data_IF_403960600306
#
_entry.id   IF_403960600306
#
_cell.length_a   1.000
_cell.length_b   1.000
_cell.length_c   1.000
_cell.angle_alpha   90.00
_cell.angle_beta   90.00
_cell.angle_gamma   90.00
#
_symmetry.space_group_name_H-M   'P 1'
#
loop_
_entity.id
_entity.type
_entity.pdbx_description
1 polymer ?
#
# COMPACT_ATOMS: atom_id res chain seq x y z
N UNK A 1 -17.99 1.95 -10.44
CA UNK A 1 -18.34 3.02 -9.38
C UNK A 1 -17.20 3.45 -9.07
N UNK A 2 -16.96 4.83 -9.55
CA UNK A 2 -15.66 6.01 -9.71
C UNK A 2 -15.61 6.11 -8.15
N UNK A 3 -13.80 5.41 -8.04
CA UNK A 3 -13.23 5.69 -6.58
C UNK A 3 -12.53 7.27 -6.30
N UNK A 4 -11.90 7.12 -7.50
CA UNK A 4 -10.68 8.38 -7.58
C UNK A 4 -11.04 8.95 -9.06
N UNK A 5 -10.81 10.61 -8.54
CA UNK A 5 -10.78 11.56 -10.11
C UNK A 5 -9.68 12.24 -9.96
N UNK A 6 -8.57 12.18 -10.70
CA UNK A 6 -7.98 13.30 -10.96
C UNK A 6 -8.20 14.37 -12.05
N UNK A 7 -8.26 15.44 -11.93
CA UNK A 7 -8.77 16.32 -13.14
C UNK A 7 -7.77 17.35 -13.26
N UNK A 8 -6.98 17.53 -14.27
CA UNK A 8 -5.68 18.64 -14.48
C UNK A 8 -4.77 18.77 -13.52
N UNK A 9 -4.77 17.36 -12.94
CA UNK A 9 -3.37 17.37 -11.75
C UNK A 9 -1.98 17.49 -12.06
N UNK A 10 -1.72 18.87 -11.38
CA UNK A 10 -0.43 18.83 -11.27
C UNK A 10 -0.09 18.55 -9.41
N UNK A 11 1.40 17.68 -9.69
CA UNK A 11 2.36 17.31 -8.50
C UNK A 11 3.74 17.66 -8.63
N UNK A 12 4.09 18.49 -7.66
CA UNK A 12 5.59 18.59 -7.77
C UNK A 12 6.18 18.55 -6.39
N UNK A 13 7.54 19.52 -6.21
CA UNK A 13 8.14 19.75 -5.07
C UNK A 13 9.05 20.85 -5.00
N UNK A 14 8.80 21.39 -4.16
CA UNK A 14 9.76 22.64 -4.05
C UNK A 14 9.80 23.98 -5.41
N UNK A 15 8.31 23.62 -5.42
CA UNK A 15 8.26 24.65 -7.25
C UNK A 15 9.19 23.66 -8.02
N UNK A 16 9.28 22.77 -8.10
CA UNK A 16 9.29 21.73 -9.22
C UNK A 16 8.49 20.88 -9.65
N UNK A 17 8.00 21.13 -10.96
CA UNK A 17 6.81 20.32 -11.44
C UNK A 17 7.18 18.87 -11.73
N UNK A 18 6.69 17.67 -11.26
CA UNK A 18 6.85 16.38 -11.40
C UNK A 18 6.06 16.13 -12.46
N UNK A 19 4.68 16.19 -12.32
CA UNK A 19 3.52 15.66 -12.96
C UNK A 19 2.67 16.89 -13.57
N UNK A 20 2.41 17.02 -14.77
CA UNK A 20 1.65 18.59 -15.17
C UNK A 20 -0.05 17.46 -16.01
N UNK A 21 -0.76 18.23 -15.83
CA UNK A 21 -1.89 18.57 -16.35
C UNK A 21 -2.47 16.82 -16.51
N UNK A 22 -2.55 15.78 -15.80
CA UNK A 22 -2.62 14.31 -15.40
C UNK A 22 -4.49 14.39 -15.44
N UNK A 23 -5.31 13.49 -15.90
CA UNK A 23 -6.18 13.05 -16.75
C UNK A 23 -6.25 11.75 -15.44
N UNK A 24 -7.13 11.19 -14.65
CA UNK A 24 -7.20 9.84 -14.16
C UNK A 24 -8.20 9.79 -13.53
N UNK A 25 -9.27 8.65 -13.91
CA UNK A 25 -10.07 8.27 -13.20
C UNK A 25 -9.81 6.37 -12.89
N UNK A 26 -10.49 5.88 -11.64
CA UNK A 26 -10.31 4.74 -11.09
C UNK A 26 -11.28 4.16 -11.02
N UNK A 27 -11.45 3.53 -11.04
CA UNK A 27 -13.42 2.31 -10.64
C UNK A 27 -13.42 1.31 -9.98
N UNK A 28 -13.99 0.81 -9.62
CA UNK A 28 -14.26 -0.29 -8.28
C UNK A 28 -14.26 -1.55 -9.38
N UNK A 29 -13.25 -2.18 -9.31
CA UNK A 29 -12.68 -3.29 -10.03
C UNK A 29 -11.80 -3.16 -10.57
N UNK A 30 -11.58 -2.02 -11.10
CA UNK A 30 -10.21 -1.67 -11.86
C UNK A 30 -8.76 -2.40 -11.25
N UNK A 31 -8.01 -3.21 -12.67
CA UNK A 31 -6.38 -3.06 -12.42
C UNK A 31 -5.60 -2.25 -12.70
N UNK A 32 -5.13 -1.33 -12.64
CA UNK A 32 -4.31 -0.29 -12.84
C UNK A 32 -2.96 0.04 -13.11
N UNK A 33 -2.20 -0.49 -13.90
CA UNK A 33 -0.50 -0.71 -13.82
C UNK A 33 -0.02 0.95 -14.28
N UNK A 34 0.73 1.51 -13.79
CA UNK A 34 1.38 2.44 -13.85
C UNK A 34 3.22 2.30 -14.17
N UNK A 35 3.04 2.83 -15.55
CA UNK A 35 4.39 2.35 -16.52
C UNK A 35 4.72 3.29 -16.74
N UNK A 36 6.33 3.40 -16.42
CA UNK A 36 7.12 4.59 -16.69
C UNK A 36 8.58 4.55 -16.19
N UNK A 37 9.13 5.34 -16.83
CA UNK A 37 10.99 5.38 -16.35
C UNK A 37 11.24 5.88 -14.92
N UNK A 38 12.40 5.56 -14.32
CA UNK A 38 12.44 5.95 -12.80
C UNK A 38 12.52 7.62 -12.85
N UNK A 39 12.13 8.06 -11.81
CA UNK A 39 11.94 9.53 -11.86
C UNK A 39 10.56 10.27 -12.62
N UNK A 40 9.93 9.11 -13.79
CA UNK A 40 8.84 9.43 -14.28
C UNK A 40 7.42 10.01 -13.31
N UNK A 41 7.39 9.92 -12.05
CA UNK A 41 6.48 10.79 -11.06
C UNK A 41 5.67 9.52 -10.59
N UNK A 42 5.74 8.32 -11.14
CA UNK A 42 4.90 7.30 -10.45
C UNK A 42 4.42 7.36 -8.84
N UNK A 43 5.44 7.43 -7.92
CA UNK A 43 5.43 7.31 -6.84
C UNK A 43 4.89 8.81 -5.92
N UNK A 44 5.13 9.88 -7.07
CA UNK A 44 4.70 10.81 -6.57
C UNK A 44 3.42 11.38 -7.49
N UNK A 45 2.76 10.77 -8.07
CA UNK A 45 1.26 10.58 -8.12
C UNK A 45 0.60 9.48 -6.47
N UNK A 46 1.38 8.52 -6.52
CA UNK A 46 0.96 7.71 -5.27
C UNK A 46 0.36 8.53 -4.27
N UNK A 47 1.96 9.06 -4.17
CA UNK A 47 1.81 10.59 -2.87
C UNK A 47 0.73 11.01 -2.62
N UNK A 48 0.68 11.75 -4.17
CA UNK A 48 -0.59 12.71 -4.35
C UNK A 48 -2.05 12.18 -3.99
N UNK A 49 -1.96 10.91 -4.25
CA UNK A 49 -3.59 10.28 -4.32
C UNK A 49 -3.83 9.92 -2.84
N UNK A 50 -2.53 9.45 -2.06
CA UNK A 50 -2.56 9.12 -0.08
C UNK A 50 -2.86 11.19 0.42
N UNK A 51 -2.93 11.92 -0.61
CA UNK A 51 -2.84 12.88 0.21
C UNK A 51 -1.58 13.67 1.27
N UNK A 52 -0.37 12.61 0.89
CA UNK A 52 1.06 13.04 1.07
C UNK A 52 1.80 14.53 0.94
N UNK A 53 1.27 14.61 -0.44
CA UNK A 53 1.81 16.04 -1.20
C UNK A 53 0.59 16.42 -1.49
N UNK A 54 0.55 17.92 -1.53
CA UNK A 54 -0.58 18.89 -2.11
C UNK A 54 -0.70 19.16 -3.34
N UNK A 55 -1.83 19.05 -4.39
CA UNK A 55 -1.59 19.02 -5.56
C UNK A 55 -0.86 20.73 -5.94
N UNK A 56 -0.28 20.83 -7.19
CA UNK A 56 0.07 22.40 -7.17
C UNK A 56 -0.74 22.90 -8.12
N UNK A 57 -1.54 22.02 -9.12
CA UNK A 57 -2.40 22.58 -9.66
C UNK A 57 -3.72 21.32 -10.13
N UNK A 58 -4.96 21.95 -10.88
CA UNK A 58 -5.60 20.77 -10.54
C UNK A 58 -6.32 20.38 -9.24
N UNK A 59 -6.70 18.99 -9.91
CA UNK A 59 -7.73 18.81 -7.71
C UNK A 59 -7.65 17.22 -8.06
N UNK A 60 -7.69 16.09 -6.82
CA UNK A 60 -8.04 14.95 -7.03
C UNK A 60 -9.51 14.75 -6.32
N UNK A 61 -10.60 14.45 -6.83
CA UNK A 61 -11.98 13.51 -5.85
C UNK A 61 -11.35 12.35 -5.77
N UNK A 62 -11.99 12.31 -4.41
CA UNK A 62 -12.42 10.76 -3.60
C UNK A 62 -13.43 10.67 -3.49
N UNK A 63 -14.16 10.05 -3.84
CA UNK A 63 -15.61 9.15 -3.59
C UNK A 63 -15.39 7.90 -2.60
N UNK A 64 -14.64 7.77 -2.25
CA UNK A 64 -14.33 6.56 -0.95
C UNK A 64 -13.38 7.59 0.67
N UNK A 65 -13.95 6.63 1.34
CA UNK A 65 -12.84 7.52 2.55
C UNK A 65 -11.09 6.89 2.63
N UNK A 66 -10.53 8.09 3.24
CA UNK A 66 -9.07 7.67 3.22
C UNK A 66 -8.66 6.30 3.75
N UNK A 67 -9.63 5.46 5.05
CA UNK A 67 -9.53 4.72 5.63
C UNK A 67 -9.82 3.35 4.81
N UNK A 68 -9.82 3.31 3.60
CA UNK A 68 -10.47 2.39 2.91
C UNK A 68 -9.72 1.91 1.89
N UNK A 69 -8.17 3.21 2.21
CA UNK A 69 -7.39 3.12 1.20
C UNK A 69 -5.74 2.33 1.76
N UNK A 70 -5.90 1.12 0.69
CA UNK A 70 -4.35 0.14 1.33
C UNK A 70 -3.28 0.99 0.88
N UNK A 71 -2.08 0.83 1.42
CA UNK A 71 -0.69 1.30 0.42
C UNK A 71 0.17 0.36 1.17
N UNK A 72 0.94 0.31 -0.06
CA UNK A 72 2.04 -0.91 -0.10
C UNK A 72 3.04 0.18 -0.41
N UNK A 73 4.11 0.80 0.36
CA UNK A 73 5.14 1.78 -0.27
C UNK A 73 6.21 0.36 -0.55
N UNK A 74 7.07 1.40 -1.42
CA UNK A 74 8.40 1.17 -1.54
C UNK A 74 9.46 0.74 -0.12
N UNK A 75 9.88 -0.38 -0.25
CA UNK A 75 10.50 -0.96 0.76
C UNK A 75 12.02 -0.09 1.23
N UNK A 76 11.89 0.72 2.07
CA UNK A 76 13.26 1.28 2.88
C UNK A 76 14.57 -0.08 3.58
N UNK A 77 15.85 0.48 3.44
CA UNK A 77 16.69 -0.26 4.74
C UNK A 77 16.02 0.15 6.16
N UNK A 78 15.71 1.16 6.54
CA UNK A 78 15.41 1.37 7.75
C UNK A 78 14.00 0.54 8.19
N UNK A 79 13.16 0.40 7.61
CA UNK A 79 11.85 -0.08 7.26
C UNK A 79 12.64 -1.92 7.64
N UNK A 80 13.33 -2.47 7.19
CA UNK A 80 13.60 -3.78 7.22
C UNK A 80 14.27 -4.49 8.20
N UNK A 81 14.96 -3.30 9.11
CA UNK A 81 15.22 -3.66 10.91
C UNK A 81 14.48 -2.72 11.46
N UNK A 82 13.30 -3.00 11.37
CA UNK A 82 12.10 -2.83 12.46
C UNK A 82 11.84 -4.21 13.46
N UNK A 83 12.29 -3.41 14.62
CA UNK A 83 12.39 -4.63 16.12
C UNK A 83 10.53 -4.97 16.10
N UNK A 84 9.89 -5.50 15.27
CA UNK A 84 7.98 -5.62 16.30
C UNK A 84 8.53 -7.58 15.23
N UNK A 85 7.02 -7.71 16.09
CA UNK A 85 6.79 -9.21 15.75
C UNK A 85 5.89 -8.89 14.26
N UNK A 86 5.62 -9.86 13.59
CA UNK A 86 5.43 -9.69 11.97
C UNK A 86 3.22 -9.54 12.65
N UNK A 87 3.06 -9.77 13.07
CA UNK A 87 1.47 -9.81 13.69
C UNK A 87 1.35 -8.26 14.01
N UNK A 88 2.19 -8.08 14.87
CA UNK A 88 2.34 -6.52 15.16
C UNK A 88 2.19 -5.28 13.73
N UNK A 89 2.89 -5.57 12.77
CA UNK A 89 3.08 -5.17 11.42
C UNK A 89 2.09 -5.36 11.13
N UNK A 90 1.46 -6.27 10.87
CA UNK A 90 0.50 -6.85 9.78
C UNK A 90 -0.83 -6.16 10.67
N UNK A 91 -1.28 -6.08 12.10
CA UNK A 91 -2.14 -5.39 12.90
C UNK A 91 -2.02 -3.84 12.86
N UNK A 92 -0.85 -3.12 12.26
CA UNK A 92 -0.90 -1.64 12.16
C UNK A 92 -1.53 -1.40 11.06
N UNK A 93 -1.95 -2.07 10.32
CA UNK A 93 -2.49 -1.77 8.80
C UNK A 93 -4.19 -1.28 9.11
N UNK A 94 -4.37 -2.15 10.47
CA UNK A 94 -5.98 -1.37 10.94
C UNK A 94 -5.90 -0.34 11.77
N UNK A 95 -4.94 0.67 11.69
CA UNK A 95 -5.09 1.55 12.50
C UNK A 95 -5.95 2.87 12.07
N UNK A 96 -5.79 2.65 11.00
CA UNK A 96 -6.81 4.04 10.47
C UNK A 96 -8.42 3.49 10.13
N UNK A 97 -8.95 2.28 10.25
CA UNK A 97 -10.43 1.77 10.46
C UNK A 97 -10.85 2.01 12.44
N UNK A 98 -10.01 1.34 13.25
CA UNK A 98 -9.83 1.63 14.59
C UNK A 98 -10.47 3.41 15.00
N UNK A 99 -9.63 4.23 14.35
CA UNK A 99 -9.63 5.13 14.47
C UNK A 99 -8.90 5.40 16.48
N UNK A 100 -9.63 6.19 17.25
CA UNK A 100 -9.19 6.08 18.99
C UNK A 100 -9.27 4.82 19.55
N UNK A 101 -9.44 3.44 19.04
CA UNK A 101 -9.62 2.64 19.98
C UNK A 101 -7.79 2.05 20.38
N UNK A 102 -7.65 2.09 21.51
CA UNK A 102 -6.15 1.83 22.12
C UNK A 102 -5.33 0.42 22.13
N UNK A 103 -6.29 -0.59 21.84
CA UNK A 103 -6.22 -1.75 21.63
C UNK A 103 -6.49 -2.69 20.62
N UNK A 104 -5.60 -3.92 19.87
CA UNK A 104 -6.33 -4.56 19.34
C UNK A 104 -7.30 -5.55 19.88
N UNK A 105 -7.93 -6.21 19.48
CA UNK A 105 -8.91 -7.16 19.48
C UNK A 105 -8.33 -8.51 19.52
N UNK A 106 -9.50 -9.46 19.74
CA UNK A 106 -8.94 -10.97 19.06
C UNK A 106 -9.40 -10.97 17.40
N UNK A 107 -10.90 -10.03 17.42
CA UNK A 107 -11.03 -10.09 16.34
C UNK A 107 -9.90 -9.40 14.96
N UNK A 108 -9.49 -8.77 15.41
CA UNK A 108 -8.22 -7.75 14.68
C UNK A 108 -7.18 -8.78 14.56
N UNK A 109 -6.67 -9.50 15.32
CA UNK A 109 -5.54 -10.45 15.15
C UNK A 109 -6.08 -11.70 14.66
N UNK A 110 -7.47 -11.85 14.08
CA UNK A 110 -7.83 -13.31 13.43
C UNK A 110 -7.49 -12.71 12.49
N UNK A 111 -8.29 -11.11 11.76
CA UNK A 111 -8.06 -10.56 10.65
C UNK A 111 -6.42 -10.36 10.08
N UNK A 112 -5.72 -10.20 10.90
CA UNK A 112 -4.69 -10.08 10.27
C UNK A 112 -3.83 -11.32 10.13
N UNK A 113 -4.25 -12.67 10.52
CA UNK A 113 -3.53 -14.12 10.78
C UNK A 113 -4.35 -14.31 9.47
N UNK A 114 -5.41 -13.95 9.05
CA UNK A 114 -5.97 -14.40 7.72
C UNK A 114 -5.32 -13.78 6.42
N UNK A 115 -5.16 -12.94 6.56
CA UNK A 115 -4.20 -12.17 6.11
C UNK A 115 -2.60 -12.31 5.29
N UNK A 116 -2.68 -12.85 6.91
CA UNK A 116 -1.06 -13.77 6.76
C UNK A 116 -1.11 -14.95 5.97
N UNK A 117 -1.97 -15.56 6.17
CA UNK A 117 -2.55 -17.16 5.60
C UNK A 117 -2.43 -17.09 3.99
N UNK A 118 -3.17 -15.62 3.87
CA UNK A 118 -3.69 -15.37 2.47
C UNK A 118 -2.09 -15.67 1.39
N UNK A 119 -1.61 -15.04 2.32
CA UNK A 119 0.11 -15.04 1.77
C UNK A 119 1.25 -15.83 1.96
N UNK A 120 0.82 -17.40 2.58
CA UNK A 120 1.68 -17.79 3.19
C UNK A 120 2.73 -17.54 3.83
N UNK A 121 2.04 -16.68 4.84
CA UNK A 121 3.31 -16.52 5.80
C UNK A 121 2.78 -16.70 7.31
N UNK A 122 1.23 -17.22 7.55
CA UNK A 122 0.96 -17.74 8.72
C UNK A 122 2.05 -18.28 10.14
N UNK A 123 3.00 -18.88 9.31
CA UNK A 123 3.76 -19.45 10.28
C UNK A 123 4.71 -18.40 11.15
N UNK A 124 4.88 -17.55 10.00
CA UNK A 124 5.64 -16.42 10.42
C UNK A 124 5.61 -15.27 11.62
N UNK A 125 4.18 -15.45 12.07
CA UNK A 125 2.95 -14.63 12.71
C UNK A 125 3.97 -13.91 13.82
N UNK A 126 4.86 -14.67 15.00
CA UNK A 126 5.48 -14.70 16.13
C UNK A 126 6.99 -14.45 15.65
N UNK A 127 7.24 -14.74 14.73
CA UNK A 127 8.82 -13.78 14.56
C UNK A 127 8.66 -12.32 14.17
N UNK A 128 10.33 -12.26 14.62
CA UNK A 128 10.55 -10.73 14.66
C UNK A 128 10.53 -10.36 13.17
N UNK A 129 10.45 -8.98 13.01
CA UNK A 129 10.30 -8.80 11.48
C UNK A 129 11.61 -8.95 10.58
N UNK A 130 12.27 -8.27 11.41
CA UNK A 130 13.58 -8.04 10.78
C UNK A 130 14.28 -9.25 10.31
N UNK A 131 14.49 -10.19 11.12
CA UNK A 131 14.86 -11.67 11.20
C UNK A 131 14.21 -12.81 9.68
N UNK A 132 13.46 -12.14 9.09
CA UNK A 132 12.90 -12.32 7.91
C UNK A 132 13.52 -12.12 6.23
N UNK A 133 13.85 -13.06 5.67
CA UNK A 133 13.97 -12.60 4.51
C UNK A 133 12.96 -11.09 3.58
N UNK A 134 14.19 -10.67 2.23
CA UNK A 134 13.14 -9.56 1.74
C UNK A 134 11.89 -9.93 1.13
N UNK A 135 11.74 -11.46 0.29
CA UNK A 135 10.56 -11.91 -0.09
C UNK A 135 8.99 -11.90 1.15
N UNK A 136 9.99 -12.59 2.73
CA UNK A 136 9.15 -12.49 3.51
C UNK A 136 8.43 -11.48 4.05
N UNK A 137 9.55 -10.50 4.12
CA UNK A 137 9.24 -9.15 4.73
C UNK A 137 7.86 -8.39 3.57
N UNK A 138 8.16 -8.68 2.57
CA UNK A 138 7.54 -7.99 1.41
C UNK A 138 5.98 -8.53 1.49
N UNK A 139 5.91 -10.01 1.81
CA UNK A 139 4.49 -10.92 2.36
C UNK A 139 3.83 -10.20 3.26
N UNK A 140 4.27 -9.97 4.25
CA UNK A 140 4.05 -9.22 5.46
C UNK A 140 3.61 -7.53 5.14
N UNK A 141 4.41 -6.55 4.43
CA UNK A 141 3.81 -5.37 4.38
C UNK A 141 3.06 -5.37 3.50
N UNK A 142 2.88 -6.71 2.60
CA UNK A 142 1.71 -6.73 1.67
C UNK A 142 0.32 -7.16 2.44
N UNK A 143 0.27 -8.19 3.32
CA UNK A 143 -1.16 -8.35 4.40
C UNK A 143 -1.00 -7.45 5.34
N UNK A 144 -0.06 -6.14 5.81
CA UNK A 144 -0.70 -5.60 6.20
C UNK A 144 -1.10 -4.59 5.45
N UNK A 145 -1.42 -4.16 4.03
CA UNK A 145 -1.46 -3.01 3.00
C UNK A 145 -3.21 -4.01 2.79
N UNK A 146 -3.12 -5.01 2.76
CA UNK A 146 -4.27 -5.28 3.34
C UNK A 146 -5.23 -5.57 3.92
N UNK A 147 -5.17 -5.32 4.97
CA UNK A 147 -5.67 -4.95 6.16
C UNK A 147 -6.20 -3.19 6.19
N UNK A 148 -5.37 -2.60 5.87
CA UNK A 148 -6.00 -1.49 5.41
C UNK A 148 -6.75 -1.23 4.35
N UNK A 149 -6.80 -1.98 3.12
CA UNK A 149 -7.45 -1.70 2.16
C UNK A 149 -9.48 -2.43 2.11
N UNK A 150 -9.87 -1.39 2.42
CA UNK A 150 -11.18 -1.52 2.13
C UNK A 150 -11.71 -1.83 0.47
N UNK A 151 -11.63 -0.90 -0.35
CA UNK A 151 -11.73 -0.74 -1.93
C UNK A 151 -11.05 -0.43 -2.49
N UNK A 152 -9.72 -0.07 -2.33
CA UNK A 152 -8.26 0.39 -2.86
C UNK A 152 -7.33 0.10 -2.37
N UNK A 153 -6.73 -0.74 -2.94
CA UNK A 153 -4.78 -1.06 -3.07
C UNK A 153 -3.99 -0.38 -3.87
N UNK A 154 -3.18 0.71 -3.20
CA UNK A 154 -2.19 1.20 -4.06
C UNK A 154 -0.68 1.11 -3.52
N UNK A 155 0.21 0.44 -4.79
CA UNK A 155 0.98 -0.34 -4.63
C UNK A 155 2.76 0.37 -5.16
N UNK A 156 3.46 0.65 -4.71
CA UNK A 156 4.66 1.40 -5.09
C UNK A 156 5.91 0.65 -5.41
N UNK A 157 6.22 0.19 -6.72
CA UNK A 157 6.90 -0.81 -6.85
C UNK A 157 6.75 -2.37 -6.10
N UNK A 158 5.85 -3.03 -5.79
CA UNK A 158 5.67 -4.16 -5.41
C UNK A 158 6.37 -5.20 -5.14
N UNK A 159 6.98 -5.33 -6.49
CA UNK A 159 7.67 -7.07 -6.93
C UNK A 159 9.28 -6.59 -7.14
N UNK A 160 10.01 -5.35 -6.47
CA UNK A 160 11.18 -5.28 -7.31
C UNK A 160 11.70 -5.73 -6.30
N UNK A 161 12.42 -6.73 -6.13
CA UNK A 161 14.05 -7.12 -5.38
C UNK A 161 13.26 -8.41 -5.15
N UNK A 162 12.03 -9.67 -5.48
CA UNK A 162 11.45 -10.55 -5.39
C UNK A 162 11.97 -11.76 -6.17
N UNK A 163 12.00 -12.87 -5.86
CA UNK A 163 12.43 -13.72 -6.83
C UNK A 163 10.76 -14.04 -7.62
N UNK A 164 10.97 -14.59 -9.37
CA UNK A 164 9.85 -14.81 -10.18
C UNK A 164 8.67 -15.66 -9.74
N UNK A 165 9.10 -16.33 -9.08
CA UNK A 165 7.74 -17.12 -8.20
C UNK A 165 6.89 -16.78 -7.37
N UNK A 166 7.51 -16.22 -6.69
CA UNK A 166 6.99 -15.46 -5.53
C UNK A 166 6.32 -13.82 -5.91
N UNK A 167 6.56 -13.56 -7.24
CA UNK A 167 5.78 -12.45 -7.87
C UNK A 167 4.51 -13.31 -8.70
N UNK A 168 4.69 -14.15 -8.76
CA UNK A 168 3.47 -14.62 -9.53
C UNK A 168 2.39 -15.06 -8.31
N UNK A 169 2.88 -15.56 -7.46
CA UNK A 169 2.40 -15.93 -6.28
C UNK A 169 1.35 -14.82 -5.82
N UNK A 170 1.73 -13.68 -5.75
CA UNK A 170 1.17 -12.61 -5.45
C UNK A 170 0.45 -11.79 -6.30
N UNK A 171 0.44 -11.72 -7.58
CA UNK A 171 -0.52 -11.66 -8.72
C UNK A 171 -1.95 -12.38 -8.10
N UNK A 172 -1.66 -13.77 -8.26
CA UNK A 172 -2.74 -14.79 -8.09
C UNK A 172 -3.64 -13.85 -6.47
N UNK A 173 -3.01 -12.94 -5.69
CA UNK A 173 -3.61 -12.93 -4.49
C UNK A 173 -4.01 -11.48 -4.71
N UNK A 174 -3.98 -10.79 -5.83
CA UNK A 174 -4.03 -9.54 -6.11
C UNK A 174 -5.75 -9.47 -6.99
N UNK A 175 -5.88 -10.44 -7.87
CA UNK A 175 -6.41 -10.65 -8.43
C UNK A 175 -7.75 -11.61 -8.11
#
# INVERSE_FOLDING_TARGET
MTLIQCCDLSLGYEGKCVLSHLELSVQEGDYLAIVGENGAGKSTLLKGILGLIRPTGGHIHFHLPPKEIGYLPQQTPIQRDFPASVVEVVLSGLLAAKGYAPFYTRADRETALAKLRLLGAEDLANRCYRELSGGQQQRVLLARALCAAGRLLLMDEPFTGLDPTVTNELYDVVD
#
